data_IF_381450672657
#
_entry.id   IF_381450672657
#
_cell.length_a   1.000
_cell.length_b   1.000
_cell.length_c   1.000
_cell.angle_alpha   90.00
_cell.angle_beta   90.00
_cell.angle_gamma   90.00
#
_symmetry.space_group_name_H-M   'P 1'
#
loop_
_entity.id
_entity.type
_entity.pdbx_description
1 polymer ?
#
# COMPACT_ATOMS: atom_id res chain seq x y z
N UNK A 1 -6.85 17.87 33.95
CA UNK A 1 -5.29 17.98 33.36
C UNK A 1 -4.94 16.52 32.98
N UNK A 2 -5.23 15.54 33.67
CA UNK A 2 -4.96 13.83 33.29
C UNK A 2 -5.87 13.46 31.85
N UNK A 3 -7.39 14.20 31.95
CA UNK A 3 -7.90 13.70 30.71
C UNK A 3 -7.79 15.16 29.76
N UNK A 4 -7.23 16.10 29.65
CA UNK A 4 -6.88 17.28 28.74
C UNK A 4 -5.13 16.52 27.92
N UNK A 5 -4.52 16.34 28.73
CA UNK A 5 -3.47 15.41 28.57
C UNK A 5 -3.74 13.67 27.31
N UNK A 6 -4.33 13.30 27.89
CA UNK A 6 -5.06 11.82 27.45
C UNK A 6 -5.24 12.47 25.66
N UNK A 7 -6.44 13.48 25.61
CA UNK A 7 -7.41 14.61 24.54
C UNK A 7 -6.42 14.69 24.02
N UNK A 8 -5.13 15.69 23.99
CA UNK A 8 -4.05 16.11 23.30
C UNK A 8 -2.87 15.50 22.75
N UNK A 9 -2.76 13.69 23.26
CA UNK A 9 -2.05 12.66 22.91
C UNK A 9 -3.36 12.43 21.61
N UNK A 10 -4.28 12.12 22.13
CA UNK A 10 -5.23 11.15 20.91
C UNK A 10 -5.30 12.54 19.88
N UNK A 11 -5.48 13.75 19.80
CA UNK A 11 -5.25 14.64 18.78
C UNK A 11 -4.14 14.60 18.16
N UNK A 12 -2.67 14.41 18.48
CA UNK A 12 -1.53 14.20 18.62
C UNK A 12 -0.94 12.50 17.99
N UNK A 13 -2.30 11.77 18.18
CA UNK A 13 -2.28 10.57 17.03
C UNK A 13 -2.44 10.44 15.62
N UNK A 14 -2.72 11.70 14.54
CA UNK A 14 -2.37 11.28 13.54
C UNK A 14 -1.20 10.93 12.84
N UNK A 15 -0.37 10.23 13.99
CA UNK A 15 0.71 8.98 13.73
C UNK A 15 0.18 8.35 12.40
N UNK A 16 -1.06 7.76 12.96
CA UNK A 16 -1.64 6.31 12.08
C UNK A 16 -2.26 7.15 10.91
N UNK A 17 -3.03 8.04 10.74
CA UNK A 17 -3.61 8.26 9.19
C UNK A 17 -2.27 8.92 8.80
N UNK A 18 -1.16 9.49 9.21
CA UNK A 18 -0.27 9.60 8.64
C UNK A 18 0.48 8.58 8.19
N UNK A 19 0.86 7.44 8.77
CA UNK A 19 1.41 6.61 8.21
C UNK A 19 0.60 5.71 7.59
N UNK A 20 -0.44 5.60 7.72
CA UNK A 20 -1.45 4.99 6.86
C UNK A 20 -1.67 5.73 5.27
N UNK A 21 -1.39 6.59 5.34
CA UNK A 21 -1.32 7.80 4.05
C UNK A 21 -0.23 7.44 3.37
N UNK A 22 0.80 7.22 4.34
CA UNK A 22 2.38 7.08 3.47
C UNK A 22 3.12 5.64 3.39
N UNK A 23 2.20 4.83 3.71
CA UNK A 23 2.45 3.29 3.50
C UNK A 23 1.36 3.10 2.21
N UNK A 24 0.18 3.61 1.99
CA UNK A 24 -0.61 3.73 1.06
C UNK A 24 0.03 4.04 -0.77
N UNK A 25 0.59 5.12 -0.27
CA UNK A 25 1.50 6.03 -1.25
C UNK A 25 2.96 5.02 -1.70
N UNK A 26 3.49 4.85 -0.77
CA UNK A 26 4.67 3.52 -0.92
C UNK A 26 4.46 1.60 -1.68
N UNK A 27 3.14 1.49 -1.23
CA UNK A 27 2.98 0.48 -1.08
C UNK A 27 2.12 0.60 -2.72
N UNK A 28 1.64 1.81 -2.95
CA UNK A 28 1.27 1.64 -4.40
C UNK A 28 2.09 1.86 -5.47
N UNK A 29 3.62 2.69 -5.23
CA UNK A 29 4.63 2.90 -5.85
C UNK A 29 5.34 1.31 -6.11
N UNK A 30 5.82 0.74 -5.04
CA UNK A 30 5.88 -0.53 -5.26
C UNK A 30 5.66 -1.28 -5.76
N UNK A 31 4.33 -1.63 -5.59
CA UNK A 31 3.30 -2.64 -6.57
C UNK A 31 3.02 -1.68 -8.35
N UNK A 32 3.32 -0.35 -8.59
CA UNK A 32 3.69 -0.01 -9.67
C UNK A 32 5.15 -0.74 -10.06
N UNK A 33 5.79 -0.60 -9.71
CA UNK A 33 6.99 -0.96 -10.32
C UNK A 33 7.18 -2.30 -10.56
N UNK A 34 6.53 -3.12 -9.80
CA UNK A 34 6.49 -4.46 -10.31
C UNK A 34 5.86 -4.75 -10.97
N UNK A 35 4.49 -3.93 -11.15
CA UNK A 35 3.91 -4.85 -12.41
C UNK A 35 4.44 -3.96 -14.01
N UNK A 36 5.56 -2.77 -13.84
CA UNK A 36 6.27 -2.33 -15.15
C UNK A 36 7.22 -3.37 -14.99
N UNK A 37 7.79 -3.93 -13.99
CA UNK A 37 9.09 -5.40 -14.41
C UNK A 37 8.30 -6.39 -14.75
N UNK A 38 7.46 -6.67 -14.51
CA UNK A 38 6.53 -7.82 -14.73
C UNK A 38 5.88 -7.90 -16.29
N UNK A 39 5.61 -6.76 -16.51
CA UNK A 39 5.02 -6.27 -18.39
C UNK A 39 5.91 -5.93 -19.18
N UNK A 40 7.06 -5.86 -18.70
CA UNK A 40 8.74 -5.65 -19.60
C UNK A 40 8.14 -6.71 -20.68
N UNK A 41 8.85 -6.78 -22.13
CA UNK A 41 8.89 -7.68 -22.79
C UNK A 41 10.20 -8.10 -22.54
N UNK A 42 11.30 -7.29 -22.02
CA UNK A 42 12.75 -7.90 -21.98
C UNK A 42 12.97 -8.44 -20.67
N UNK A 43 12.53 -8.81 -19.54
CA UNK A 43 12.05 -9.28 -18.70
C UNK A 43 11.30 -11.22 -18.55
N UNK A 44 10.57 -11.38 -19.83
CA UNK A 44 9.97 -11.84 -19.92
C UNK A 44 10.76 -13.82 -19.75
N UNK A 45 12.10 -13.50 -19.97
CA UNK A 45 12.70 -14.64 -20.19
C UNK A 45 13.37 -14.83 -18.75
N UNK A 46 13.09 -13.96 -17.33
CA UNK A 46 13.19 -14.46 -15.76
C UNK A 46 11.99 -14.80 -15.57
N UNK A 47 10.45 -14.44 -16.30
CA UNK A 47 9.04 -14.82 -15.41
C UNK A 47 8.38 -15.26 -16.57
N UNK A 48 8.70 -16.78 -16.95
CA UNK A 48 8.46 -17.47 -17.88
C UNK A 48 6.62 -17.94 -18.07
N UNK A 49 6.38 -17.96 -16.67
CA UNK A 49 5.11 -18.10 -15.89
C UNK A 49 4.40 -17.03 -15.54
N UNK A 50 4.67 -15.89 -15.71
CA UNK A 50 3.64 -14.62 -15.31
C UNK A 50 3.24 -13.93 -16.74
N UNK A 51 2.04 -14.14 -16.59
CA UNK A 51 0.84 -13.27 -17.74
C UNK A 51 1.04 -12.41 -17.68
N UNK A 52 0.54 -11.20 -18.03
CA UNK A 52 0.57 -9.72 -17.64
C UNK A 52 -0.57 -9.57 -17.15
N UNK A 53 -1.78 -10.50 -17.34
CA UNK A 53 -3.12 -10.83 -17.13
C UNK A 53 -3.18 -10.95 -15.60
N UNK A 54 -2.15 -12.10 -15.40
CA UNK A 54 -1.92 -12.65 -13.71
C UNK A 54 -1.28 -11.09 -12.85
N UNK A 55 -0.42 -10.75 -13.05
CA UNK A 55 0.69 -9.60 -13.02
C UNK A 55 -0.54 -8.21 -12.38
N UNK A 56 -1.40 -7.88 -13.16
CA UNK A 56 -2.71 -7.12 -13.52
C UNK A 56 -3.75 -7.42 -12.07
N UNK A 57 -4.13 -8.78 -12.21
CA UNK A 57 -4.81 -9.23 -11.25
C UNK A 57 -3.83 -9.12 -9.63
N UNK A 58 -2.88 -9.43 -9.57
CA UNK A 58 -1.89 -9.03 -8.27
C UNK A 58 -1.97 -8.18 -7.82
N UNK A 59 -1.48 -6.82 -8.87
CA UNK A 59 -1.61 -5.80 -8.42
C UNK A 59 -2.92 -5.16 -8.40
N UNK A 60 -4.30 -5.35 -8.53
CA UNK A 60 -5.53 -4.93 -8.01
C UNK A 60 -5.59 -5.85 -6.79
N UNK A 61 -5.62 -6.77 -6.70
CA UNK A 61 -5.63 -7.37 -5.51
C UNK A 61 -4.60 -7.44 -4.11
N UNK A 62 -3.06 -6.30 -4.35
CA UNK A 62 -2.17 -6.25 -3.46
C UNK A 62 -2.76 -4.51 -2.93
N UNK A 63 -3.25 -3.41 -4.07
CA UNK A 63 -3.63 -2.45 -3.66
C UNK A 63 -5.41 -2.40 -3.16
N UNK A 64 -6.12 -3.54 -3.61
CA UNK A 64 -7.52 -3.49 -2.27
C UNK A 64 -6.88 -3.78 -1.15
N UNK A 65 -5.75 -4.93 -0.96
CA UNK A 65 -5.85 -5.18 0.47
C UNK A 65 -4.75 -3.91 1.33
N UNK A 66 -3.62 -2.92 0.67
CA UNK A 66 -3.15 -2.05 1.31
C UNK A 66 -4.34 -1.15 1.45
N UNK A 67 -5.30 -0.60 0.29
CA UNK A 67 -6.09 0.09 0.71
C UNK A 67 -7.21 0.01 2.28
N UNK A 68 -7.65 -0.97 2.17
CA UNK A 68 -8.34 -1.79 3.44
C UNK A 68 -7.01 -1.97 4.50
N UNK A 69 -6.57 -1.62 4.54
CA UNK A 69 -5.64 -2.00 5.58
C UNK A 69 -4.91 -0.42 6.17
N UNK A 70 -4.82 0.44 5.28
CA UNK A 70 -4.91 1.75 5.61
C UNK A 70 -6.36 2.37 6.16
N UNK A 71 -7.19 1.90 5.13
CA UNK A 71 -8.70 2.54 6.10
C UNK A 71 -9.25 1.61 7.57
N UNK A 72 -8.64 0.61 7.72
CA UNK A 72 -8.76 -0.08 8.90
C UNK A 72 -7.81 0.80 10.24
N UNK A 73 -6.50 1.35 9.46
CA UNK A 73 -5.32 1.81 10.88
C UNK A 73 -5.90 3.31 11.00
N UNK A 74 -6.48 4.22 9.78
CA UNK A 74 -7.17 5.26 10.45
C UNK A 74 -7.84 5.47 10.82
N UNK A 75 -8.82 4.18 11.16
CA UNK A 75 -10.08 4.36 12.47
C UNK A 75 -9.63 4.22 13.45
#
# INVERSE_FOLDING_TARGET
MVVGAIQFVYYILPFNAFLAGFAATVGQFVLTVSLRMQTDDQNKSDFPKITPERSFADYIFGSLVLHFFCVNYIN
#
